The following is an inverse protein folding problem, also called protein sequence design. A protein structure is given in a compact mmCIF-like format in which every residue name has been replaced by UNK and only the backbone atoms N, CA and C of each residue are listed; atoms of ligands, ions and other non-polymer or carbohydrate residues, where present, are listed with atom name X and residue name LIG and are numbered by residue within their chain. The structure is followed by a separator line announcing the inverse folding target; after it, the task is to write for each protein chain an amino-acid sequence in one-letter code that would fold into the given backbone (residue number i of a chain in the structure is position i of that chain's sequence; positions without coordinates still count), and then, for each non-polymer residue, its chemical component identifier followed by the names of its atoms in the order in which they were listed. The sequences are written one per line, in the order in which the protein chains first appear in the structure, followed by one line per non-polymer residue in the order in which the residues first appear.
data_IF_467081554532
#
_entry.id   IF_467081554532
#
_cell.length_a   1.000
_cell.length_b   1.000
_cell.length_c   1.000
_cell.angle_alpha   90.00
_cell.angle_beta   90.00
_cell.angle_gamma   90.00
#
_symmetry.space_group_name_H-M   'P 1'
#
loop_
_entity.id
_entity.type
_entity.pdbx_description
1 polymer ?
#
# COMPACT_ATOMS: atom_id res chain seq x y z
N UNK A 1 31.43 -35.21 24.67
CA UNK A 1 29.67 -34.65 24.66
C UNK A 1 30.39 -33.17 25.16
N UNK A 2 29.72 -32.05 24.11
CA UNK A 2 29.21 -31.76 23.22
C UNK A 2 29.89 -30.48 22.92
N UNK A 3 29.66 -30.22 21.10
CA UNK A 3 30.57 -29.19 20.21
C UNK A 3 29.86 -28.09 20.46
N UNK A 4 30.74 -26.76 21.08
CA UNK A 4 29.52 -25.31 20.42
C UNK A 4 29.63 -24.99 19.68
N UNK A 5 28.86 -24.83 18.48
CA UNK A 5 28.81 -24.47 17.29
C UNK A 5 28.30 -22.86 17.51
N UNK A 6 28.92 -21.68 17.76
CA UNK A 6 28.81 -20.64 17.53
C UNK A 6 28.59 -20.12 16.17
N UNK A 7 27.26 -20.37 15.58
CA UNK A 7 26.70 -19.49 14.63
C UNK A 7 26.67 -17.63 14.60
N UNK A 8 27.50 -17.94 13.58
CA UNK A 8 27.56 -16.12 13.49
C UNK A 8 26.68 -15.59 12.85
N UNK A 9 25.31 -14.66 13.25
CA UNK A 9 24.51 -13.83 12.21
C UNK A 9 24.76 -12.78 11.99
N UNK A 10 24.84 -12.27 10.64
CA UNK A 10 25.12 -11.13 10.03
C UNK A 10 23.59 -9.96 10.52
N UNK A 11 23.48 -9.02 10.66
CA UNK A 11 23.06 -7.95 10.57
C UNK A 11 22.96 -7.39 9.32
N UNK A 12 21.60 -7.91 8.33
CA UNK A 12 21.32 -7.31 7.84
C UNK A 12 20.18 -5.80 7.80
N UNK A 13 20.92 -4.75 8.03
CA UNK A 13 20.03 -3.68 8.36
C UNK A 13 19.45 -3.06 6.68
N UNK A 14 18.03 -3.88 6.53
CA UNK A 14 17.47 -2.71 5.47
C UNK A 14 17.26 -1.61 6.12
N UNK A 15 17.79 -0.41 5.63
CA UNK A 15 17.43 0.69 5.52
C UNK A 15 17.05 1.32 4.41
N UNK A 16 16.01 1.84 4.31
CA UNK A 16 14.65 2.30 3.74
C UNK A 16 15.02 3.76 3.47
N UNK A 17 16.15 4.03 2.09
CA UNK A 17 16.75 4.87 1.65
C UNK A 17 15.22 5.88 0.97
N UNK A 18 15.14 7.05 1.63
CA UNK A 18 14.12 8.54 0.68
C UNK A 18 14.68 8.53 -0.17
N UNK A 19 13.61 8.51 -1.05
CA UNK A 19 13.87 9.44 -2.50
C UNK A 19 13.97 11.11 -2.05
N UNK A 20 15.55 11.73 -2.88
CA UNK A 20 15.38 12.93 -2.90
C UNK A 20 14.24 13.74 -4.39
N UNK A 21 13.30 14.70 -3.52
CA UNK A 21 12.27 15.49 -4.23
C UNK A 21 13.56 16.46 -5.23
N UNK A 22 13.51 16.52 -6.33
CA UNK A 22 14.43 17.29 -7.46
C UNK A 22 14.34 18.70 -7.35
N UNK A 23 15.17 19.38 -7.00
CA UNK A 23 15.52 20.62 -7.08
C UNK A 23 15.42 21.55 -8.00
N UNK A 24 15.15 22.50 -8.58
CA UNK A 24 15.64 23.25 -9.45
C UNK A 24 14.66 24.59 -9.74
N UNK A 25 15.10 25.79 -8.57
CA UNK A 25 14.85 26.71 -9.73
C UNK A 25 14.75 28.48 -8.48
N UNK A 26 16.41 28.33 -7.93
CA UNK A 26 16.17 30.05 -7.19
C UNK A 26 17.12 30.34 -7.74
N UNK A 27 17.73 31.51 -8.60
CA UNK A 27 18.79 32.27 -8.99
C UNK A 27 17.99 33.67 -9.08
N UNK A 28 17.79 34.47 -8.22
CA UNK A 28 17.53 35.80 -8.09
C UNK A 28 19.06 36.40 -7.94
N UNK A 29 19.43 37.14 -8.85
CA UNK A 29 20.34 38.52 -8.46
C UNK A 29 19.98 40.16 -8.57
N UNK A 30 19.96 40.56 -7.84
CA UNK A 30 19.05 42.11 -7.33
C UNK A 30 20.00 42.97 -8.02
N UNK A 31 20.26 44.24 -8.59
CA UNK A 31 20.66 45.44 -9.15
C UNK A 31 22.10 45.65 -8.81
N UNK A 32 22.14 46.55 -10.58
CA UNK A 32 23.00 48.22 -9.78
C UNK A 32 23.29 48.58 -11.21
N UNK A 33 22.56 50.31 -11.38
CA UNK A 33 22.82 51.15 -12.00
C UNK A 33 23.57 51.13 -12.96
N UNK A 34 23.35 52.07 -13.61
CA UNK A 34 23.88 53.13 -15.07
C UNK A 34 24.30 52.62 -16.11
N UNK A 35 24.41 53.51 -17.41
CA UNK A 35 23.96 55.03 -17.67
C UNK A 35 24.67 55.39 -19.08
N UNK A 36 23.68 56.02 -19.83
CA UNK A 36 23.51 57.21 -20.47
C UNK A 36 24.07 56.90 -22.17
N UNK A 37 24.06 56.79 -23.31
CA UNK A 37 25.10 57.26 -24.15
C UNK A 37 24.02 57.30 -25.25
N UNK A 38 23.40 58.66 -25.71
CA UNK A 38 23.11 58.95 -27.21
C UNK A 38 23.55 59.01 -28.22
N UNK A 39 22.91 58.62 -29.66
CA UNK A 39 22.85 59.75 -30.98
C UNK A 39 22.01 59.48 -31.80
N UNK A 40 21.65 60.32 -32.03
CA UNK A 40 20.42 61.01 -32.91
C UNK A 40 20.73 61.00 -34.32
N UNK A 41 19.61 60.83 -35.25
CA UNK A 41 19.48 61.21 -36.70
C UNK A 41 18.71 60.42 -37.63
N UNK A 42 17.37 60.37 -37.57
CA UNK A 42 16.84 61.47 -39.27
C UNK A 42 16.47 60.83 -40.39
N UNK A 43 15.20 60.50 -40.49
CA UNK A 43 15.07 60.44 -42.12
C UNK A 43 14.26 59.12 -42.50
N UNK A 44 12.63 59.41 -42.15
CA UNK A 44 11.73 59.98 -43.19
C UNK A 44 11.55 58.85 -44.39
N UNK A 45 10.31 59.07 -45.19
CA UNK A 45 9.17 58.21 -46.10
C UNK A 45 9.12 56.72 -46.90
N UNK A 46 8.12 56.69 -46.48
CA UNK A 46 7.28 55.27 -46.62
C UNK A 46 7.28 55.48 -48.59
N UNK A 47 7.23 53.72 -49.20
CA UNK A 47 5.95 53.76 -49.61
C UNK A 47 5.55 51.81 -49.34
N UNK A 48 4.33 51.99 -48.97
CA UNK A 48 3.05 51.29 -48.82
C UNK A 48 3.48 49.70 -49.73
N UNK A 49 3.31 48.33 -50.00
CA UNK A 49 2.77 47.84 -50.29
C UNK A 49 2.82 46.52 -49.71
N UNK A 50 0.92 46.13 -49.30
CA UNK A 50 0.45 45.16 -49.15
C UNK A 50 0.27 44.41 -50.73
N UNK A 51 -0.07 43.05 -50.60
CA UNK A 51 -0.83 42.20 -49.48
C UNK A 51 0.32 40.37 -49.74
N UNK A 52 0.02 40.14 -48.52
CA UNK A 52 -0.31 38.50 -48.44
C UNK A 52 -0.63 38.37 -46.94
N UNK A 53 -1.61 38.00 -46.98
CA UNK A 53 -1.67 37.23 -45.53
C UNK A 53 -1.12 35.87 -45.71
N UNK A 54 -0.34 35.91 -43.90
CA UNK A 54 0.09 34.77 -44.06
C UNK A 54 -0.88 33.74 -43.38
N UNK A 55 -0.60 32.34 -43.67
CA UNK A 55 -1.82 31.08 -43.41
C UNK A 55 -1.83 31.24 -42.23
N UNK A 56 -2.90 31.27 -41.65
CA UNK A 56 -3.37 31.16 -39.81
C UNK A 56 -3.04 29.59 -39.71
N UNK A 57 -2.28 29.05 -38.64
CA UNK A 57 -1.79 27.68 -38.23
C UNK A 57 -3.35 27.18 -38.22
N UNK A 58 -3.20 26.12 -39.33
CA UNK A 58 -4.25 25.54 -38.93
C UNK A 58 -4.50 24.20 -37.49
N UNK A 59 -4.99 24.60 -37.25
CA UNK A 59 -5.32 23.74 -35.93
C UNK A 59 -4.97 22.09 -36.45
N UNK A 60 -3.81 21.60 -35.74
CA UNK A 60 -4.00 20.09 -36.33
C UNK A 60 -4.94 19.18 -35.63
N UNK A 61 -6.16 18.58 -35.59
CA UNK A 61 -6.49 17.69 -35.09
C UNK A 61 -5.95 16.55 -33.79
N UNK A 62 -6.24 17.34 -32.61
CA UNK A 62 -5.63 16.30 -31.43
C UNK A 62 -5.56 14.94 -31.41
N UNK A 63 -5.04 14.17 -31.44
CA UNK A 63 -5.61 13.10 -31.21
C UNK A 63 -6.65 12.45 -30.88
N UNK A 64 -7.69 12.22 -31.50
CA UNK A 64 -8.90 11.96 -30.52
C UNK A 64 -8.50 10.62 -28.91
N UNK A 65 -8.08 11.35 -28.09
CA UNK A 65 -7.79 10.58 -26.70
C UNK A 65 -8.95 9.10 -26.34
N UNK A 66 -7.67 8.13 -26.92
CA UNK A 66 -8.70 7.06 -26.63
C UNK A 66 -9.26 6.49 -25.75
N UNK A 67 -10.73 5.96 -25.64
CA UNK A 67 -11.49 6.26 -24.48
C UNK A 67 -10.81 5.22 -23.55
N UNK A 68 -10.11 5.74 -22.35
CA UNK A 68 -9.37 5.21 -21.23
C UNK A 68 -10.57 3.75 -21.05
N UNK A 69 -10.20 2.38 -20.77
CA UNK A 69 -10.97 1.19 -20.53
C UNK A 69 -11.93 1.66 -19.71
N UNK A 70 -13.60 1.59 -19.60
CA UNK A 70 -14.54 1.57 -18.62
C UNK A 70 -13.43 0.57 -17.59
N UNK A 71 -13.71 0.52 -16.12
CA UNK A 71 -13.08 -0.43 -14.89
C UNK A 71 -14.28 -1.69 -15.20
N UNK A 72 -14.32 -2.68 -15.80
CA UNK A 72 -14.84 -3.92 -15.75
C UNK A 72 -14.73 -4.13 -14.68
N UNK A 73 -16.65 -4.67 -13.98
CA UNK A 73 -16.29 -4.76 -12.93
C UNK A 73 -15.60 -6.04 -12.27
N UNK A 74 -14.37 -5.83 -11.69
CA UNK A 74 -13.56 -7.35 -11.17
C UNK A 74 -14.65 -8.46 -10.83
N UNK A 75 -14.06 -9.75 -11.28
CA UNK A 75 -15.02 -10.80 -10.86
C UNK A 75 -14.94 -11.02 -9.40
N UNK A 76 -16.06 -11.63 -8.52
CA UNK A 76 -15.98 -11.64 -7.07
C UNK A 76 -14.63 -12.23 -6.64
N UNK A 77 -14.21 -12.23 -5.98
CA UNK A 77 -13.16 -12.77 -5.46
C UNK A 77 -13.43 -13.97 -4.47
N UNK A 78 -12.92 -15.51 -4.87
CA UNK A 78 -13.47 -16.72 -4.69
C UNK A 78 -13.42 -16.91 -3.20
N UNK A 79 -14.87 -17.10 -2.69
CA UNK A 79 -14.34 -17.48 -0.94
C UNK A 79 -13.51 -18.62 -0.90
N UNK A 80 -12.55 -18.52 0.10
CA UNK A 80 -11.69 -20.11 0.54
C UNK A 80 -11.73 -20.73 1.63
N UNK A 81 -12.78 -19.56 2.58
CA UNK A 81 -12.60 -20.15 4.07
C UNK A 81 -14.05 -19.31 4.96
N UNK A 82 -14.77 -19.80 5.18
CA UNK A 82 -15.54 -19.15 6.10
C UNK A 82 -16.14 -19.94 7.22
N UNK A 83 -15.66 -19.46 8.51
CA UNK A 83 -15.72 -20.06 9.79
C UNK A 83 -16.67 -19.29 11.21
N UNK A 84 -17.55 -20.01 11.53
CA UNK A 84 -18.28 -19.19 13.17
C UNK A 84 -17.80 -20.45 14.14
N UNK A 85 -17.09 -19.07 14.75
CA UNK A 85 -16.21 -19.87 15.71
C UNK A 85 -16.71 -19.53 17.52
N UNK A 86 -16.11 -19.71 18.68
CA UNK A 86 -16.54 -19.40 20.11
C UNK A 86 -15.09 -19.76 20.88
N UNK A 87 -14.26 -18.34 21.10
CA UNK A 87 -13.07 -18.44 21.93
C UNK A 87 -13.78 -18.54 23.11
N UNK A 88 -13.62 -19.82 23.87
CA UNK A 88 -13.97 -19.77 25.35
C UNK A 88 -13.01 -20.42 26.33
N UNK A 89 -13.44 -20.79 27.70
CA UNK A 89 -12.25 -21.70 28.37
C UNK A 89 -12.16 -22.80 28.12
N UNK A 90 -11.02 -23.47 28.04
CA UNK A 90 -10.97 -24.47 27.58
C UNK A 90 -9.80 -24.59 26.41
N UNK A 91 -9.87 -23.14 25.51
CA UNK A 91 -9.28 -23.92 23.81
C UNK A 91 -7.77 -23.08 24.55
N UNK A 92 -6.59 -23.23 23.35
CA UNK A 92 -5.29 -22.76 23.46
C UNK A 92 -5.03 -21.24 24.06
N UNK A 93 -4.13 -21.49 25.16
CA UNK A 93 -3.67 -20.58 25.31
C UNK A 93 -2.42 -19.70 24.72
N UNK A 94 -2.23 -18.81 24.65
CA UNK A 94 -1.13 -17.88 24.52
C UNK A 94 -0.01 -17.82 25.65
N UNK A 95 1.20 -18.35 25.35
CA UNK A 95 1.97 -18.45 26.63
C UNK A 95 2.77 -16.78 26.61
N UNK A 96 2.65 -16.16 26.02
CA UNK A 96 3.10 -14.84 26.02
C UNK A 96 1.96 -13.79 26.78
N UNK A 97 0.91 -13.91 27.00
CA UNK A 97 0.47 -12.98 26.98
C UNK A 97 -1.09 -13.40 27.91
N UNK A 98 -1.56 -14.97 27.93
CA UNK A 98 -2.56 -15.55 28.58
C UNK A 98 -3.72 -15.45 26.92
N UNK A 99 -3.87 -14.59 26.10
CA UNK A 99 -5.19 -14.92 25.21
C UNK A 99 -5.39 -16.07 24.94
N UNK A 100 -6.47 -16.37 24.52
CA UNK A 100 -7.61 -17.24 24.18
C UNK A 100 -6.76 -17.52 22.65
N UNK A 101 -6.89 -18.53 21.77
CA UNK A 101 -6.75 -18.51 20.22
C UNK A 101 -7.48 -19.80 19.56
N UNK A 102 -7.82 -20.03 18.77
CA UNK A 102 -8.31 -21.11 17.74
C UNK A 102 -7.30 -20.93 16.44
N UNK A 103 -6.65 -21.91 15.87
CA UNK A 103 -5.95 -22.40 14.57
C UNK A 103 -6.98 -22.42 13.20
N UNK A 104 -6.87 -21.98 12.16
CA UNK A 104 -7.45 -22.55 10.93
C UNK A 104 -6.35 -22.55 9.69
N UNK A 105 -6.32 -23.68 8.74
CA UNK A 105 -5.47 -23.29 7.26
C UNK A 105 -6.66 -23.35 6.60
N UNK A 106 -5.32 -22.97 5.49
CA UNK A 106 -6.47 -22.56 3.87
C UNK A 106 -5.45 -22.86 2.97
N UNK A 107 -5.29 -22.84 1.85
CA UNK A 107 -4.38 -23.20 0.54
C UNK A 107 -4.59 -21.82 -0.39
N UNK A 108 -3.61 -21.63 -0.44
CA UNK A 108 -3.54 -19.96 -1.16
C UNK A 108 -1.88 -20.82 -2.13
N UNK A 109 -2.22 -19.62 -3.17
CA UNK A 109 -1.19 -19.51 -4.60
C UNK A 109 -0.04 -18.45 -4.09
N UNK A 110 1.29 -18.59 -5.01
CA UNK A 110 2.11 -17.62 -5.36
C UNK A 110 1.53 -16.59 -6.12
N UNK A 111 1.28 -14.90 -5.32
CA UNK A 111 1.03 -14.23 -5.89
C UNK A 111 -0.68 -13.88 -6.21
N UNK A 112 -1.47 -14.61 -5.27
CA UNK A 112 -2.37 -14.72 -4.99
C UNK A 112 -3.12 -13.47 -3.91
N UNK A 113 -3.60 -11.92 -4.38
CA UNK A 113 -4.20 -11.30 -3.39
C UNK A 113 -5.82 -12.05 -2.25
N UNK A 114 -5.62 -11.86 -1.39
CA UNK A 114 -6.81 -11.88 -0.42
C UNK A 114 -6.85 -11.13 0.91
N UNK A 115 -7.98 -11.49 1.59
CA UNK A 115 -8.71 -10.38 2.03
C UNK A 115 -8.78 -11.54 3.38
N UNK A 116 -8.18 -11.73 4.44
CA UNK A 116 -8.61 -11.88 5.93
C UNK A 116 -9.45 -11.14 6.76
N UNK A 117 -10.99 -11.23 7.10
CA UNK A 117 -11.77 -10.76 8.05
C UNK A 117 -12.05 -11.18 8.73
N UNK A 118 -11.82 -10.95 10.32
CA UNK A 118 -12.21 -11.19 11.23
C UNK A 118 -13.02 -10.54 12.46
N UNK A 119 -14.76 -11.35 12.45
CA UNK A 119 -15.52 -10.23 13.32
C UNK A 119 -15.70 -10.28 14.49
N UNK A 120 -15.97 -10.19 15.57
CA UNK A 120 -16.68 -10.14 17.23
C UNK A 120 -17.42 -9.00 17.13
N UNK A 121 -18.91 -9.00 18.40
CA UNK A 121 -19.00 -8.63 18.93
C UNK A 121 -18.47 -8.09 20.36
N UNK A 122 -18.22 -9.72 20.75
CA UNK A 122 -17.77 -9.98 22.48
C UNK A 122 -16.47 -9.69 22.65
N UNK A 123 -15.68 -9.79 21.77
CA UNK A 123 -14.06 -9.12 22.46
C UNK A 123 -13.19 -8.79 21.14
N UNK A 124 -12.53 -8.02 21.65
CA UNK A 124 -11.05 -7.17 20.79
C UNK A 124 -11.00 -8.24 19.96
N UNK A 125 -10.55 -8.09 18.65
CA UNK A 125 -10.12 -9.47 17.77
C UNK A 125 -8.78 -9.23 17.48
N UNK A 126 -7.90 -10.30 17.05
CA UNK A 126 -6.52 -9.96 16.68
C UNK A 126 -6.36 -11.51 15.87
N UNK A 127 -5.64 -11.53 14.67
CA UNK A 127 -5.69 -12.21 13.48
C UNK A 127 -4.16 -12.14 13.13
N UNK A 128 -3.45 -13.45 13.01
CA UNK A 128 -2.11 -13.66 12.82
C UNK A 128 -2.17 -14.65 11.73
N UNK A 129 -1.66 -14.09 10.60
CA UNK A 129 -1.03 -15.45 8.98
C UNK A 129 0.08 -15.54 9.25
N UNK A 130 0.12 -16.71 9.00
CA UNK A 130 1.56 -17.55 8.98
C UNK A 130 1.77 -17.72 7.94
N UNK A 131 2.69 -18.34 7.10
CA UNK A 131 3.21 -19.20 5.94
C UNK A 131 3.59 -20.56 6.44
N UNK A 132 3.75 -21.43 5.78
CA UNK A 132 4.39 -22.82 5.84
C UNK A 132 5.34 -23.06 6.72
N UNK A 133 6.57 -22.31 6.49
CA UNK A 133 7.83 -21.99 7.21
C UNK A 133 7.29 -21.75 9.05
N UNK A 134 6.41 -21.33 9.43
CA UNK A 134 5.41 -20.80 10.05
C UNK A 134 6.07 -19.29 10.75
N UNK A 135 6.82 -18.86 9.39
CA UNK A 135 7.16 -17.41 9.42
C UNK A 135 5.38 -16.38 9.52
N UNK A 136 5.38 -15.39 10.78
CA UNK A 136 4.71 -14.66 10.71
C UNK A 136 4.61 -13.69 9.35
N UNK A 137 3.81 -13.58 8.49
CA UNK A 137 3.43 -12.50 7.20
C UNK A 137 2.68 -11.56 7.70
N UNK A 138 1.90 -11.20 8.55
CA UNK A 138 0.91 -9.74 9.12
C UNK A 138 -0.03 -10.37 10.34
N UNK A 139 -0.05 -9.37 11.10
CA UNK A 139 -0.75 -9.48 11.73
C UNK A 139 -1.84 -8.01 11.95
N UNK A 140 -3.22 -8.03 12.76
CA UNK A 140 -3.74 -6.77 12.55
C UNK A 140 -4.63 -6.98 13.77
N UNK A 141 -5.24 -5.98 14.21
CA UNK A 141 -6.43 -6.07 15.16
C UNK A 141 -7.32 -5.11 15.07
N UNK A 142 -7.06 -3.48 14.82
CA UNK A 142 -7.92 -2.90 14.70
C UNK A 142 -8.37 -2.39 13.28
N UNK A 143 -9.53 -2.70 12.68
CA UNK A 143 -9.45 -2.04 10.92
C UNK A 143 -9.43 -0.29 11.62
N UNK A 144 -9.83 0.17 12.42
CA UNK A 144 -9.91 1.49 12.80
C UNK A 144 -10.38 1.60 14.68
N UNK A 145 -9.33 3.12 14.57
CA UNK A 145 -9.94 2.98 16.18
C UNK A 145 -11.35 3.11 16.76
N UNK A 146 -12.46 2.82 16.19
CA UNK A 146 -13.51 3.17 16.36
C UNK A 146 -14.71 1.08 15.44
N UNK A 147 -13.40 0.63 15.39
CA UNK A 147 -13.57 -0.61 14.47
C UNK A 147 -12.82 -2.22 15.22
N UNK A 148 -12.88 -2.48 16.16
CA UNK A 148 -11.88 -3.20 16.69
C UNK A 148 -11.92 -4.84 16.20
N UNK A 149 -12.16 -5.33 15.26
CA UNK A 149 -12.32 -6.39 13.81
C UNK A 149 -11.46 -5.60 13.21
N UNK A 150 -10.49 -6.84 12.71
CA UNK A 150 -9.34 -7.29 12.65
C UNK A 150 -9.42 -7.20 10.82
N UNK A 151 -8.74 -6.54 10.09
CA UNK A 151 -8.64 -7.44 8.82
C UNK A 151 -7.21 -7.95 8.03
N UNK A 152 -6.98 -8.26 7.37
CA UNK A 152 -5.38 -8.12 6.60
C UNK A 152 -5.97 -8.33 5.11
N UNK A 153 -5.29 -7.52 3.92
CA UNK A 153 -5.24 -7.51 2.71
C UNK A 153 -3.55 -7.78 2.20
N UNK A 154 -3.35 -9.27 1.60
CA UNK A 154 -1.71 -9.54 1.14
C UNK A 154 -1.56 -10.41 0.01
N UNK A 155 -0.91 -10.00 -0.62
CA UNK A 155 -0.64 -10.68 -2.12
C UNK A 155 0.59 -11.52 -1.28
N UNK A 156 0.18 -12.86 -1.12
CA UNK A 156 0.75 -14.55 -1.14
C UNK A 156 2.19 -14.47 -1.51
N UNK A 157 3.27 -14.63 -1.22
CA UNK A 157 4.26 -14.66 -1.66
C UNK A 157 4.97 -15.98 -1.87
N UNK A 158 4.30 -17.45 -1.97
CA UNK A 158 4.49 -18.59 -2.09
C UNK A 158 2.83 -19.30 -2.50
N UNK A 159 3.28 -20.75 -3.07
CA UNK A 159 2.05 -21.14 -3.21
C UNK A 159 2.32 -22.48 -1.95
N UNK A 160 0.94 -22.60 -1.02
CA UNK A 160 1.10 -23.31 -0.04
C UNK A 160 0.15 -23.36 0.79
N UNK A 161 0.07 -24.59 2.09
CA UNK A 161 -0.52 -23.61 2.60
C UNK A 161 -0.13 -22.76 4.37
N UNK A 162 -1.08 -22.19 4.56
CA UNK A 162 -1.57 -20.82 5.30
C UNK A 162 -2.26 -21.06 6.38
N UNK A 163 -1.52 -20.55 7.77
CA UNK A 163 -2.20 -20.61 8.99
C UNK A 163 -2.66 -19.61 9.17
N UNK A 164 -3.58 -19.48 10.17
CA UNK A 164 -4.58 -17.92 10.24
C UNK A 164 -4.62 -18.32 11.97
N UNK A 165 -4.35 -18.00 12.72
CA UNK A 165 -4.35 -17.49 13.97
C UNK A 165 -5.81 -16.58 14.67
N UNK A 166 -6.81 -17.18 14.66
CA UNK A 166 -8.07 -15.98 15.80
C UNK A 166 -7.48 -16.18 17.06
N UNK A 167 -7.55 -14.82 17.63
CA UNK A 167 -7.57 -14.65 19.08
C UNK A 167 -7.97 -13.54 19.62
N UNK A 168 -8.09 -13.02 20.71
CA UNK A 168 -8.50 -12.28 21.03
C UNK A 168 -7.19 -10.95 21.75
N UNK A 169 -7.64 -9.81 21.51
CA UNK A 169 -6.47 -8.78 21.66
C UNK A 169 -5.92 -9.05 23.35
N UNK A 170 -6.81 -9.38 24.42
CA UNK A 170 -6.39 -9.74 25.37
C UNK A 170 -6.72 -10.96 26.02
N UNK A 171 -6.38 -11.35 27.22
CA UNK A 171 -6.42 -12.51 28.16
C UNK A 171 -7.48 -12.36 28.71
N UNK A 172 -8.63 -11.78 28.72
CA UNK A 172 -10.06 -11.80 29.13
C UNK A 172 -10.70 -12.03 27.68
N UNK A 173 -10.96 -11.57 26.05
CA UNK A 173 -11.40 -11.61 25.47
C UNK A 173 -11.96 -12.84 24.83
N UNK A 174 -13.16 -13.12 25.03
CA UNK A 174 -13.77 -14.62 24.60
C UNK A 174 -15.24 -14.27 23.85
N UNK A 175 -15.64 -15.30 23.44
CA UNK A 175 -17.02 -14.99 22.72
C UNK A 175 -16.73 -15.28 21.22
N UNK A 176 -18.31 -15.05 20.60
CA UNK A 176 -18.21 -15.73 19.35
C UNK A 176 -17.64 -14.77 18.18
N UNK A 177 -17.42 -15.75 17.00
CA UNK A 177 -16.63 -14.86 15.91
C UNK A 177 -17.05 -15.42 14.73
N UNK A 178 -16.89 -14.72 13.95
CA UNK A 178 -17.22 -15.03 12.09
C UNK A 178 -15.67 -14.55 11.50
N UNK A 179 -15.02 -15.52 10.77
CA UNK A 179 -13.67 -15.64 10.04
C UNK A 179 -14.10 -15.96 8.78
N UNK A 180 -13.25 -15.22 8.08
CA UNK A 180 -13.72 -15.25 6.44
C UNK A 180 -11.75 -15.03 5.52
N UNK A 181 -12.46 -15.27 4.60
CA UNK A 181 -10.93 -15.75 3.55
C UNK A 181 -11.42 -15.42 2.38
N UNK A 182 -11.12 -14.33 1.42
CA UNK A 182 -11.50 -14.30 0.16
C UNK A 182 -9.98 -13.89 -0.72
#
# INVERSE_FOLDING_TARGET
MQQMLIWTTIMGVLAWLQTPLLDILKVSNSDSLGGLGLEKVVAQETPNSQPSASPVPQETPSPTATPSPVPSPEPPTPLLLEKQGELKEGDTVLASDQSLYDEYTFEGKEGQQITISLESSAFDTYVALFNSDNELLQEHDDISQTNSNSEITITLPKTGTYRVIVNAYDSKGKGKYLLKIK
#
